data_IF_129008952603
#
_entry.id   IF_129008952603
#
_cell.length_a   1.000
_cell.length_b   1.000
_cell.length_c   1.000
_cell.angle_alpha   90.00
_cell.angle_beta   90.00
_cell.angle_gamma   90.00
#
_symmetry.space_group_name_H-M   'P 1'
#
loop_
_entity.id
_entity.type
_entity.pdbx_description
1 polymer ?
#
# COMPACT_ATOMS: atom_id res chain seq x y z
N UNK A 1 7.57 -17.90 12.54
CA UNK A 1 6.30 -17.22 12.73
C UNK A 1 5.36 -18.09 11.70
N UNK A 2 3.92 -18.63 12.18
CA UNK A 2 3.32 -19.62 11.08
C UNK A 2 2.29 -18.33 10.73
N UNK A 3 2.37 -17.78 8.96
CA UNK A 3 1.70 -17.19 8.37
C UNK A 3 0.81 -17.97 7.25
N UNK A 4 -0.37 -17.41 7.30
CA UNK A 4 -1.32 -18.04 6.44
C UNK A 4 -1.61 -16.61 5.21
N UNK A 5 -1.63 -16.67 3.89
CA UNK A 5 -2.21 -15.71 2.66
C UNK A 5 -3.20 -16.08 2.11
N UNK A 6 -4.39 -14.45 2.05
CA UNK A 6 -5.15 -14.58 1.48
C UNK A 6 -4.93 -14.33 0.11
N UNK A 7 -5.75 -14.30 -0.62
CA UNK A 7 -5.52 -14.16 -2.36
C UNK A 7 -4.45 -14.93 -2.64
N UNK A 8 -4.08 -16.39 -2.09
CA UNK A 8 -2.66 -16.86 -2.60
C UNK A 8 -2.68 -17.22 -3.72
N UNK A 9 -3.87 -17.51 -4.90
CA UNK A 9 -3.16 -17.73 -6.21
C UNK A 9 -2.55 -16.10 -7.17
N UNK A 10 -3.28 -14.57 -6.28
CA UNK A 10 -3.51 -13.63 -7.01
C UNK A 10 -2.22 -13.13 -7.18
N UNK A 11 -1.87 -11.73 -7.96
CA UNK A 11 -0.49 -11.68 -8.03
C UNK A 11 0.29 -11.04 -7.05
N UNK A 12 0.00 -10.38 -5.64
CA UNK A 12 0.29 -9.96 -4.56
C UNK A 12 0.63 -11.25 -3.53
N UNK A 13 -0.32 -12.68 -3.63
CA UNK A 13 -0.22 -13.65 -3.20
C UNK A 13 0.66 -14.56 -3.45
N UNK A 14 1.16 -14.68 -4.54
CA UNK A 14 2.06 -14.91 -5.21
C UNK A 14 3.84 -14.26 -4.46
N UNK A 15 3.53 -14.07 -4.31
CA UNK A 15 4.91 -13.09 -4.12
C UNK A 15 5.33 -12.97 -2.68
N UNK A 16 4.22 -13.09 -1.74
CA UNK A 16 3.79 -12.98 -0.30
C UNK A 16 4.56 -14.84 0.17
N UNK A 17 4.09 -15.67 -1.14
CA UNK A 17 4.46 -17.10 -0.71
C UNK A 17 5.88 -17.37 -0.81
N UNK A 18 6.17 -16.75 -1.77
CA UNK A 18 7.86 -16.64 -1.67
C UNK A 18 8.64 -15.93 -0.90
N UNK A 19 8.31 -14.39 -0.63
CA UNK A 19 8.57 -14.03 0.20
C UNK A 19 9.07 -14.80 1.88
N UNK A 20 8.12 -15.36 2.19
CA UNK A 20 7.54 -16.59 3.22
C UNK A 20 8.61 -18.14 2.64
N UNK A 21 8.88 -18.41 1.71
CA UNK A 21 9.42 -18.71 1.72
C UNK A 21 11.00 -19.24 1.80
N UNK A 22 11.37 -17.92 1.27
CA UNK A 22 12.90 -17.33 1.27
C UNK A 22 13.52 -16.72 3.08
N UNK A 23 12.31 -16.54 3.68
CA UNK A 23 12.42 -16.23 5.30
C UNK A 23 12.76 -17.28 6.14
N UNK A 24 13.58 -17.19 6.69
CA UNK A 24 14.64 -18.13 7.70
C UNK A 24 13.56 -18.35 9.02
N UNK A 25 12.39 -17.15 9.75
CA UNK A 25 11.99 -17.05 11.05
C UNK A 25 10.82 -17.50 10.46
N UNK A 26 9.61 -17.44 8.87
CA UNK A 26 8.19 -17.66 9.12
C UNK A 26 8.16 -19.33 7.91
N UNK A 27 7.47 -19.17 8.05
CA UNK A 27 6.53 -20.51 7.44
C UNK A 27 5.06 -19.85 7.22
N UNK A 28 5.05 -20.82 6.17
CA UNK A 28 3.84 -20.55 5.18
C UNK A 28 2.77 -22.14 5.65
N UNK A 29 1.88 -21.67 6.48
CA UNK A 29 0.78 -22.63 7.24
C UNK A 29 -0.27 -22.84 6.38
N UNK A 30 -0.96 -21.74 5.79
CA UNK A 30 -2.02 -21.62 5.09
C UNK A 30 -2.28 -20.70 3.98
N UNK A 31 -3.11 -21.34 2.81
CA UNK A 31 -3.23 -20.32 1.42
C UNK A 31 -4.68 -20.60 1.42
N UNK A 32 -5.33 -19.46 1.03
CA UNK A 32 -6.88 -19.35 1.47
C UNK A 32 -7.12 -18.20 -0.81
N UNK A 33 -7.98 -18.77 -1.11
CA UNK A 33 -8.22 -18.76 -2.45
C UNK A 33 -10.15 -18.58 -2.48
N UNK A 34 -10.71 -17.99 -3.35
CA UNK A 34 -12.17 -17.77 -3.13
C UNK A 34 -12.40 -19.43 -3.74
N UNK A 35 -13.38 -19.54 -3.51
CA UNK A 35 -13.98 -21.14 -3.75
C UNK A 35 -14.40 -21.22 -5.24
N UNK A 36 -14.51 -20.62 -6.19
CA UNK A 36 -14.83 -20.22 -7.40
C UNK A 36 -13.23 -20.30 -8.38
N UNK A 37 -12.38 -20.56 -7.50
CA UNK A 37 -10.75 -20.56 -8.24
C UNK A 37 -10.18 -22.27 -8.29
N UNK A 38 -9.28 -21.53 -9.71
CA UNK A 38 -9.29 -23.20 -10.69
C UNK A 38 -8.21 -23.83 -10.15
N UNK A 39 -7.71 -23.65 -9.30
CA UNK A 39 -6.24 -24.25 -8.98
C UNK A 39 -6.93 -24.73 -7.09
N UNK A 40 -7.86 -24.43 -6.53
CA UNK A 40 -8.24 -25.23 -5.38
C UNK A 40 -7.14 -26.67 -5.34
N UNK A 41 -7.00 -26.82 -4.05
CA UNK A 41 -6.45 -28.42 -3.97
C UNK A 41 -4.78 -28.56 -4.44
N UNK A 42 -4.38 -27.79 -5.53
CA UNK A 42 -3.21 -27.51 -5.90
C UNK A 42 -2.32 -26.96 -4.92
N UNK A 43 -1.16 -27.03 -5.15
CA UNK A 43 -0.08 -26.66 -3.91
C UNK A 43 -0.12 -25.03 -4.33
N UNK A 44 0.58 -24.62 -3.44
CA UNK A 44 0.36 -22.86 -3.53
C UNK A 44 1.32 -22.34 -3.93
N UNK A 45 2.78 -23.07 -4.16
CA UNK A 45 3.87 -22.70 -4.80
C UNK A 45 4.13 -23.25 -6.28
N UNK A 46 3.20 -24.40 -6.51
CA UNK A 46 3.03 -24.58 -7.75
C UNK A 46 3.33 -23.69 -8.92
N UNK A 47 2.90 -22.73 -8.87
CA UNK A 47 2.87 -21.68 -10.23
C UNK A 47 4.24 -21.06 -10.28
N UNK A 48 5.45 -21.04 -9.24
CA UNK A 48 6.52 -20.76 -9.05
C UNK A 48 7.36 -21.43 -8.73
N UNK A 49 7.41 -22.65 -8.65
CA UNK A 49 8.23 -23.88 -9.05
C UNK A 49 8.46 -23.80 -7.41
N UNK A 50 7.91 -24.06 -6.74
CA UNK A 50 8.16 -24.17 -5.01
C UNK A 50 7.51 -24.74 -4.95
N UNK A 51 7.36 -26.19 -4.26
CA UNK A 51 6.95 -26.69 -3.28
C UNK A 51 6.45 -26.93 -1.47
N UNK A 52 5.43 -26.05 -1.61
CA UNK A 52 5.41 -25.63 -0.12
C UNK A 52 4.48 -26.40 0.53
N UNK A 53 3.95 -27.82 0.10
CA UNK A 53 2.68 -28.68 0.25
C UNK A 53 2.28 -28.05 1.32
N UNK A 54 1.35 -26.90 1.07
CA UNK A 54 0.32 -25.94 1.35
C UNK A 54 -0.91 -26.13 0.33
N UNK A 55 -1.91 -27.01 -0.04
CA UNK A 55 -2.64 -26.41 -0.75
C UNK A 55 -3.36 -25.53 -0.36
N UNK A 56 -4.07 -24.70 -1.77
CA UNK A 56 -4.92 -24.35 -2.07
C UNK A 56 -6.52 -24.22 -1.50
N UNK A 57 -6.84 -23.40 -0.73
CA UNK A 57 -8.26 -23.84 0.26
C UNK A 57 -9.24 -22.46 -0.06
N UNK A 58 -10.49 -23.14 -0.29
CA UNK A 58 -11.75 -22.10 0.29
C UNK A 58 -11.80 -21.89 1.95
N UNK A 59 -11.55 -23.29 2.58
CA UNK A 59 -11.66 -23.28 3.98
C UNK A 59 -10.89 -22.48 5.03
N UNK A 60 -11.90 -21.23 4.99
CA UNK A 60 -11.48 -19.95 5.74
C UNK A 60 -10.80 -20.39 7.30
N UNK A 61 -11.59 -21.34 8.20
CA UNK A 61 -11.45 -21.69 9.77
C UNK A 61 -10.19 -22.37 9.47
N UNK A 62 -10.26 -23.67 8.40
CA UNK A 62 -8.99 -24.62 8.47
C UNK A 62 -7.99 -24.61 8.30
N UNK A 63 -7.55 -23.31 7.13
CA UNK A 63 -6.67 -22.56 6.89
C UNK A 63 -5.92 -21.42 7.90
N UNK A 64 -6.97 -21.42 8.89
CA UNK A 64 -6.15 -20.38 10.10
C UNK A 64 -6.38 -21.16 11.52
N UNK A 65 -6.91 -22.26 11.38
CA UNK A 65 -6.54 -22.84 12.53
C UNK A 65 -5.08 -23.25 13.32
N UNK A 66 -4.38 -22.85 12.46
CA UNK A 66 -2.65 -23.32 12.57
C UNK A 66 -1.86 -21.62 12.54
N UNK A 67 -2.41 -21.08 12.02
CA UNK A 67 -2.06 -19.59 11.39
C UNK A 67 -1.91 -18.74 12.66
N UNK A 68 -0.55 -17.85 13.16
CA UNK A 68 -0.50 -17.17 14.10
C UNK A 68 -0.83 -15.62 13.06
N UNK A 69 -0.83 -15.48 12.00
CA UNK A 69 -0.90 -14.19 11.35
C UNK A 69 -1.51 -14.36 10.11
N UNK A 70 -2.29 -13.68 9.26
CA UNK A 70 -3.26 -13.72 8.07
C UNK A 70 -2.42 -12.64 7.24
N UNK A 71 -1.54 -12.78 6.37
CA UNK A 71 -1.63 -11.29 5.09
C UNK A 71 -2.52 -11.26 4.67
N UNK A 72 -3.07 -10.27 3.92
CA UNK A 72 -4.66 -10.30 3.07
C UNK A 72 -4.42 -8.60 2.12
N UNK A 73 -4.24 -8.99 1.06
CA UNK A 73 -3.96 -8.61 -0.08
C UNK A 73 -5.57 -8.86 -0.79
N UNK A 74 -6.85 -8.98 -0.69
CA UNK A 74 -7.72 -9.34 -1.43
C UNK A 74 -8.44 -8.63 -1.38
N UNK A 75 -9.85 -8.44 -2.19
CA UNK A 75 -11.07 -7.21 -2.03
C UNK A 75 -11.56 -7.30 -0.78
N UNK A 76 -12.25 -5.92 -0.93
CA UNK A 76 -12.90 -5.42 0.56
C UNK A 76 -14.07 -6.10 0.84
N UNK A 77 -14.84 -7.40 0.56
CA UNK A 77 -15.72 -8.28 1.25
C UNK A 77 -15.27 -9.16 1.73
N UNK A 78 -13.89 -9.63 1.18
CA UNK A 78 -13.56 -11.05 1.52
C UNK A 78 -12.33 -10.36 2.73
N UNK A 79 -11.61 -9.27 2.79
CA UNK A 79 -11.02 -8.79 3.72
C UNK A 79 -11.90 -8.31 5.25
N UNK A 80 -13.42 -8.27 5.41
CA UNK A 80 -14.30 -8.07 5.88
C UNK A 80 -14.45 -9.50 6.64
N UNK A 81 -14.77 -10.37 5.69
CA UNK A 81 -14.91 -12.09 6.44
C UNK A 81 -13.58 -12.64 6.72
N UNK A 82 -12.83 -12.47 6.50
CA UNK A 82 -11.46 -12.37 6.56
C UNK A 82 -11.28 -11.90 8.30
N UNK A 83 -10.89 -10.45 8.75
CA UNK A 83 -11.39 -9.90 9.77
C UNK A 83 -12.16 -10.69 10.79
N UNK A 84 -13.45 -10.88 10.12
CA UNK A 84 -14.28 -11.86 11.46
C UNK A 84 -14.09 -12.93 11.82
N UNK A 85 -13.22 -13.97 10.99
CA UNK A 85 -12.77 -15.24 11.16
C UNK A 85 -11.38 -14.94 11.85
N UNK A 86 -10.69 -13.89 12.05
CA UNK A 86 -9.39 -13.72 12.54
C UNK A 86 -9.85 -13.40 14.11
N UNK A 87 -10.57 -12.47 14.45
CA UNK A 87 -11.21 -12.13 15.36
C UNK A 87 -11.61 -13.22 16.34
N UNK A 88 -12.58 -13.94 15.70
CA UNK A 88 -13.30 -15.42 16.60
C UNK A 88 -11.87 -16.35 16.98
N UNK A 89 -10.97 -16.40 15.82
CA UNK A 89 -10.51 -17.30 16.10
C UNK A 89 -8.81 -16.96 17.08
N UNK A 90 -8.59 -16.04 17.58
CA UNK A 90 -7.15 -14.78 17.83
C UNK A 90 -6.23 -14.79 16.71
N UNK A 91 -6.76 -15.03 15.69
CA UNK A 91 -5.41 -14.80 15.13
C UNK A 91 -5.04 -13.21 14.44
N UNK A 92 -3.77 -12.59 14.03
CA UNK A 92 -3.35 -11.44 13.85
C UNK A 92 -3.06 -11.20 12.72
N UNK A 93 -3.59 -9.48 12.05
CA UNK A 93 -4.05 -9.60 10.49
C UNK A 93 -2.81 -9.07 9.99
N UNK A 94 -2.56 -8.59 9.40
CA UNK A 94 -1.81 -7.41 7.83
C UNK A 94 -2.65 -7.37 6.82
N UNK A 95 -3.21 -5.95 7.10
CA UNK A 95 -4.33 -5.77 5.98
C UNK A 95 -3.51 -4.86 5.13
N UNK A 96 -3.38 -5.28 3.82
CA UNK A 96 -3.21 -4.47 2.47
C UNK A 96 -3.92 -4.29 1.54
N UNK A 97 -5.35 -4.56 1.67
CA UNK A 97 -6.47 -4.63 1.01
C UNK A 97 -6.87 -2.99 1.05
N UNK A 98 -7.14 -2.12 -0.47
CA UNK A 98 -7.38 -1.24 -0.37
C UNK A 98 -8.81 -0.56 -0.47
N UNK A 99 -9.46 0.55 -0.34
CA UNK A 99 -10.51 1.22 -0.84
C UNK A 99 -11.65 0.57 0.01
N UNK A 100 -11.12 0.64 1.23
CA UNK A 100 -11.95 0.08 2.70
C UNK A 100 -13.21 1.58 2.96
N UNK A 101 -14.43 1.67 3.12
CA UNK A 101 -15.25 2.57 3.67
C UNK A 101 -14.72 3.24 5.05
N UNK A 102 -15.34 4.57 5.36
CA UNK A 102 -14.67 4.16 7.15
C UNK A 102 -15.43 3.46 7.96
N UNK A 103 -16.47 3.18 7.54
CA UNK A 103 -17.37 1.96 8.23
C UNK A 103 -16.54 1.08 8.47
N UNK A 104 -15.76 0.46 7.42
CA UNK A 104 -15.24 -0.90 7.63
C UNK A 104 -13.61 -0.78 8.56
N UNK A 105 -12.66 0.35 8.18
CA UNK A 105 -11.96 1.24 8.83
C UNK A 105 -11.98 1.27 10.11
N UNK A 106 -13.78 1.20 10.65
CA UNK A 106 -13.92 1.56 11.91
C UNK A 106 -14.10 0.33 12.59
N UNK A 107 -14.59 -0.96 11.68
CA UNK A 107 -14.67 -2.13 11.90
C UNK A 107 -12.96 -2.70 12.76
N UNK A 108 -12.58 -2.76 11.75
CA UNK A 108 -11.08 -2.68 11.92
C UNK A 108 -10.20 -2.27 13.34
N UNK A 109 -10.91 -0.84 13.40
CA UNK A 109 -10.48 -0.18 14.56
C UNK A 109 -10.73 -1.06 15.92
N UNK A 110 -12.43 -1.67 15.48
CA UNK A 110 -12.69 -2.31 16.91
C UNK A 110 -11.95 -3.28 17.30
N UNK A 111 -11.88 -4.29 15.87
CA UNK A 111 -11.18 -5.78 15.89
C UNK A 111 -9.94 -5.29 16.25
N UNK A 112 -9.13 -4.04 16.69
CA UNK A 112 -7.69 -4.02 16.65
C UNK A 112 -7.40 -3.62 18.54
N UNK A 113 -8.40 -4.20 18.93
CA UNK A 113 -8.66 -4.22 20.96
C UNK A 113 -8.28 -5.47 21.15
N UNK A 114 -8.94 -6.49 20.68
CA UNK A 114 -9.03 -7.95 20.55
C UNK A 114 -7.77 -8.65 19.64
N UNK A 115 -7.29 -8.10 18.60
CA UNK A 115 -6.13 -8.77 17.83
C UNK A 115 -5.20 -8.09 17.25
N UNK A 116 -4.08 -8.37 17.32
CA UNK A 116 -2.98 -7.14 16.58
C UNK A 116 -2.88 -7.13 15.04
N UNK A 117 -3.35 -6.22 14.65
CA UNK A 117 -3.62 -5.59 13.34
C UNK A 117 -2.20 -4.89 12.47
N UNK A 118 -2.36 -5.03 11.47
CA UNK A 118 -1.65 -3.95 10.65
C UNK A 118 -2.00 -3.50 9.35
N UNK A 119 -2.52 -2.03 9.91
CA UNK A 119 -3.26 -1.81 8.43
C UNK A 119 -2.68 -0.82 7.80
N UNK A 120 -2.30 -1.03 6.76
CA UNK A 120 -1.22 0.45 5.57
C UNK A 120 -1.86 0.02 4.54
N UNK A 121 -2.44 1.50 3.18
CA UNK A 121 -2.72 1.73 2.62
C UNK A 121 -1.67 1.00 1.66
N UNK A 122 -0.43 1.15 2.01
CA UNK A 122 0.94 0.84 1.00
C UNK A 122 1.89 0.26 2.48
N UNK A 123 2.44 -0.93 1.71
CA UNK A 123 2.99 -1.57 2.47
C UNK A 123 4.81 -1.80 2.10
N UNK A 124 5.24 -0.91 1.29
CA UNK A 124 6.72 -0.58 1.19
C UNK A 124 6.92 0.12 2.13
N UNK A 125 8.54 -0.52 3.03
CA UNK A 125 9.15 0.03 3.79
C UNK A 125 9.47 1.45 3.16
N UNK A 126 9.99 1.33 2.22
CA UNK A 126 10.73 2.79 1.06
C UNK A 126 9.78 3.96 1.40
N UNK A 127 8.56 3.61 0.70
CA UNK A 127 7.16 4.75 0.64
C UNK A 127 6.95 5.29 2.31
N UNK A 128 7.17 4.19 3.12
CA UNK A 128 6.48 4.94 4.61
C UNK A 128 7.66 5.89 5.13
N UNK A 129 8.94 5.01 5.26
CA UNK A 129 9.86 5.95 5.88
C UNK A 129 9.65 7.34 4.74
N UNK A 130 9.74 7.46 3.42
CA UNK A 130 9.61 8.90 2.99
C UNK A 130 8.99 9.39 2.79
N UNK A 131 7.03 9.06 3.38
CA UNK A 131 6.44 9.84 4.11
C UNK A 131 6.46 10.59 5.35
N UNK A 132 7.42 9.50 6.07
CA UNK A 132 7.87 10.17 7.77
C UNK A 132 8.75 11.33 6.91
N UNK A 133 9.88 11.08 6.09
CA UNK A 133 10.97 11.90 5.80
C UNK A 133 9.93 13.72 5.20
N UNK A 134 9.18 13.67 4.54
CA UNK A 134 7.85 14.42 4.04
C UNK A 134 7.34 15.48 5.16
N UNK A 135 6.90 14.62 6.12
CA UNK A 135 6.44 15.13 7.33
C UNK A 135 7.67 15.81 7.92
N UNK A 136 8.90 15.82 8.32
CA UNK A 136 9.85 16.46 8.64
C UNK A 136 10.46 17.80 8.06
N UNK A 137 10.73 17.23 6.81
CA UNK A 137 10.76 17.94 5.94
C UNK A 137 9.93 19.24 5.63
N UNK A 138 8.59 19.15 5.40
CA UNK A 138 7.68 20.07 5.32
C UNK A 138 7.41 20.81 6.77
N UNK A 139 7.97 20.62 7.68
CA UNK A 139 8.16 20.94 9.23
C UNK A 139 8.93 22.07 8.98
N UNK A 140 9.91 21.69 8.30
CA UNK A 140 11.87 23.06 8.57
C UNK A 140 11.03 23.40 7.58
N UNK A 141 10.95 23.01 6.29
CA UNK A 141 11.09 23.86 4.70
C UNK A 141 9.84 24.40 4.28
N UNK A 142 8.35 24.86 6.14
CA UNK A 142 7.36 25.41 5.83
C UNK A 142 7.42 27.18 5.42
N UNK A 143 8.17 27.75 5.22
CA UNK A 143 8.46 29.62 4.85
C UNK A 143 9.34 29.63 3.50
N UNK A 144 8.98 30.40 2.24
CA UNK A 144 9.66 30.44 1.20
C UNK A 144 10.10 28.87 0.31
N UNK A 145 9.78 28.49 0.65
CA UNK A 145 9.47 26.71 -0.29
C UNK A 145 8.25 26.37 -1.17
N UNK A 146 8.64 26.51 -2.47
CA UNK A 146 7.24 25.89 -3.16
C UNK A 146 7.50 24.32 -3.58
N UNK A 147 6.42 24.08 -3.22
CA UNK A 147 6.31 22.04 -3.29
C UNK A 147 5.59 21.49 -3.99
N UNK A 148 6.49 20.39 -4.81
CA UNK A 148 6.28 20.03 -5.97
C UNK A 148 6.16 18.58 -6.09
N UNK A 149 5.19 17.87 -6.11
CA UNK A 149 5.04 16.28 -6.25
C UNK A 149 5.20 15.76 -7.94
N UNK A 150 6.20 14.98 -7.92
CA UNK A 150 6.85 14.75 -9.27
C UNK A 150 6.71 13.24 -9.56
N UNK A 151 5.84 12.50 -10.27
CA UNK A 151 5.72 10.82 -10.55
C UNK A 151 5.85 10.52 -11.92
N UNK A 152 6.46 9.13 -11.67
CA UNK A 152 6.22 8.50 -13.35
C UNK A 152 5.83 7.19 -12.99
N UNK A 153 5.03 6.74 -13.83
CA UNK A 153 4.55 5.37 -14.07
C UNK A 153 4.20 4.59 -14.85
N UNK A 154 4.50 3.36 -15.45
CA UNK A 154 3.94 2.77 -17.03
C UNK A 154 2.75 3.02 -17.63
N UNK A 155 2.54 3.01 -18.63
CA UNK A 155 1.23 3.60 -19.84
C UNK A 155 0.04 3.32 -19.60
N UNK A 156 -0.23 1.92 -18.67
CA UNK A 156 -1.31 1.44 -18.27
C UNK A 156 -1.68 1.63 -17.36
N UNK A 157 -0.99 2.43 -16.48
CA UNK A 157 -1.63 3.51 -14.71
C UNK A 157 -2.90 4.28 -15.46
N UNK A 158 -3.82 3.47 -14.46
CA UNK A 158 -5.64 4.51 -15.07
C UNK A 158 -5.72 5.42 -14.40
N UNK A 159 -5.14 5.56 -13.24
CA UNK A 159 -5.59 6.96 -11.94
C UNK A 159 -4.26 7.52 -12.11
N UNK A 160 -4.63 8.85 -11.97
CA UNK A 160 -3.92 9.86 -11.93
C UNK A 160 -3.85 11.32 -10.94
N UNK A 161 -3.39 12.07 -9.83
CA UNK A 161 -2.14 11.24 -9.69
C UNK A 161 -2.04 9.98 -8.86
N UNK A 162 -1.14 9.24 -8.64
CA UNK A 162 -0.99 7.68 -7.91
C UNK A 162 -1.53 8.19 -6.91
N UNK A 163 -2.39 6.80 -5.78
CA UNK A 163 -2.71 6.80 -4.55
C UNK A 163 -1.42 7.60 -3.61
N UNK A 164 -0.27 6.90 -4.06
CA UNK A 164 1.56 7.18 -2.98
C UNK A 164 1.47 8.74 -3.24
N UNK A 165 1.56 9.12 -4.55
CA UNK A 165 1.56 10.91 -4.62
C UNK A 165 0.62 11.92 -4.39
N UNK A 166 -0.65 10.81 -3.96
CA UNK A 166 -1.92 11.69 -3.05
C UNK A 166 -1.59 11.77 -1.85
N UNK A 167 -1.09 10.42 -1.29
CA UNK A 167 -0.57 10.33 0.43
C UNK A 167 0.63 11.07 0.69
N UNK A 168 1.57 11.49 -0.27
CA UNK A 168 2.89 12.37 0.22
C UNK A 168 2.04 13.64 -0.51
N UNK A 169 1.65 14.29 -0.89
CA UNK A 169 0.74 15.42 -0.61
C UNK A 169 -0.38 16.34 0.18
N UNK A 170 -1.00 14.79 0.87
CA UNK A 170 -1.62 14.61 2.01
C UNK A 170 -1.29 14.65 2.86
N UNK A 171 0.20 14.23 3.78
CA UNK A 171 0.77 14.52 4.65
C UNK A 171 1.52 15.60 4.81
N UNK A 172 2.36 16.37 3.49
CA UNK A 172 2.82 17.63 3.08
C UNK A 172 1.64 18.76 3.32
N UNK A 173 0.45 18.56 2.96
CA UNK A 173 -0.72 19.65 3.33
C UNK A 173 -1.19 19.53 5.12
N UNK A 174 -1.28 18.27 5.16
CA UNK A 174 -1.73 18.17 6.66
C UNK A 174 -0.81 19.00 7.47
N UNK A 175 0.48 18.63 7.28
CA UNK A 175 1.66 19.33 8.09
C UNK A 175 1.67 20.98 8.37
N UNK A 176 1.47 21.05 7.08
CA UNK A 176 1.54 22.69 7.24
C UNK A 176 0.07 23.34 7.12
N UNK A 177 -1.12 22.69 7.96
CA UNK A 177 -2.28 23.26 8.11
C UNK A 177 -3.08 23.50 6.76
N UNK A 178 -2.67 22.80 5.65
CA UNK A 178 -3.70 23.05 4.35
C UNK A 178 -4.32 21.88 4.24
N UNK A 179 -5.44 22.35 2.84
CA UNK A 179 -6.15 21.50 2.68
C UNK A 179 -5.55 21.55 0.81
N UNK A 180 -5.52 20.07 1.17
CA UNK A 180 -5.28 19.34 -0.53
C UNK A 180 -5.93 19.84 -1.73
N UNK A 181 -7.30 19.49 -1.28
CA UNK A 181 -8.20 19.68 -1.99
C UNK A 181 -8.46 21.25 -2.81
N UNK A 182 -8.40 22.34 -2.14
CA UNK A 182 -8.23 23.90 -1.77
C UNK A 182 -6.34 24.29 -2.66
N UNK A 183 -5.63 23.39 -2.38
CA UNK A 183 -3.71 24.03 -2.37
C UNK A 183 -3.57 23.02 -3.52
N UNK A 184 -4.15 21.89 -3.83
CA UNK A 184 -3.78 21.13 -4.55
C UNK A 184 -3.80 21.56 -6.28
N UNK A 185 -3.04 21.82 -7.00
CA UNK A 185 -2.68 22.04 -8.18
C UNK A 185 -1.98 21.07 -9.46
N UNK A 186 -3.25 20.38 -9.75
CA UNK A 186 -3.11 19.08 -10.67
C UNK A 186 -2.76 19.34 -12.07
N UNK A 187 -2.90 20.08 -12.55
CA UNK A 187 -2.27 20.40 -13.82
C UNK A 187 -1.83 22.08 -14.12
N UNK A 188 -1.36 22.55 -15.05
CA UNK A 188 -0.99 23.63 -15.96
C UNK A 188 -0.51 24.24 -17.08
N UNK A 189 -1.13 24.71 -17.71
CA UNK A 189 -1.48 24.98 -19.21
C UNK A 189 -2.09 26.50 -19.53
N UNK A 190 -0.66 27.13 -20.32
CA UNK A 190 -1.09 28.14 -20.82
C UNK A 190 -0.81 29.57 -19.59
N UNK A 191 -1.55 30.59 -19.64
CA UNK A 191 -0.80 31.78 -19.07
C UNK A 191 -2.03 31.47 -17.87
N UNK A 192 -1.27 31.33 -16.38
CA UNK A 192 -1.84 30.98 -14.81
C UNK A 192 -1.55 32.06 -14.14
N UNK A 193 -0.77 32.87 -14.03
CA UNK A 193 0.11 34.05 -13.22
C UNK A 193 1.00 33.50 -12.16
N UNK A 194 1.33 34.08 -11.58
CA UNK A 194 2.34 33.46 -10.19
C UNK A 194 1.92 32.32 -9.51
N UNK A 195 3.14 31.45 -9.40
CA UNK A 195 2.35 30.50 -8.26
C UNK A 195 2.16 30.90 -6.82
N UNK A 196 0.70 30.31 -6.69
CA UNK A 196 0.30 30.64 -4.94
C UNK A 196 1.13 29.94 -3.99
N UNK A 197 1.87 30.90 -3.01
CA UNK A 197 2.53 30.10 -1.91
C UNK A 197 2.20 28.87 -1.43
N UNK A 198 1.03 28.84 -1.06
CA UNK A 198 0.31 28.12 -0.43
C UNK A 198 0.02 26.23 -1.85
N UNK A 199 0.17 26.65 -2.66
CA UNK A 199 -0.07 25.71 -3.80
C UNK A 199 1.03 24.34 -3.71
N UNK A 200 0.58 23.55 -3.55
CA UNK A 200 1.15 22.04 -3.79
C UNK A 200 0.70 21.60 -5.32
N UNK A 201 2.17 21.59 -5.65
CA UNK A 201 1.98 21.15 -7.81
C UNK A 201 1.84 19.60 -7.92
N UNK A 202 1.20 19.19 -8.72
CA UNK A 202 1.37 17.82 -8.97
C UNK A 202 1.88 18.00 -10.66
N UNK A 203 3.14 16.95 -10.83
CA UNK A 203 3.22 16.48 -12.29
C UNK A 203 2.91 15.13 -12.66
N UNK A 204 2.21 14.47 -13.40
CA UNK A 204 2.32 12.70 -13.63
C UNK A 204 2.78 12.86 -15.26
N UNK A 205 3.72 11.79 -14.83
CA UNK A 205 4.22 11.09 -15.44
C UNK A 205 3.76 9.62 -16.62
N UNK A 206 3.29 9.35 -17.44
CA UNK A 206 2.95 8.00 -17.87
C UNK A 206 3.88 7.59 -19.34
N UNK A 207 4.79 7.17 -19.17
CA UNK A 207 6.02 6.27 -19.80
C UNK A 207 5.95 4.90 -19.64
N UNK A 208 6.24 3.73 -20.86
CA UNK A 208 6.97 3.00 -21.07
C UNK A 208 6.47 1.85 -19.99
N UNK A 209 7.27 0.97 -19.20
CA UNK A 209 7.39 0.15 -17.87
C UNK A 209 7.46 0.51 -17.04
N UNK A 210 7.56 1.64 -16.07
CA UNK A 210 7.84 2.00 -15.04
C UNK A 210 6.70 1.81 -13.94
N UNK A 211 7.44 1.53 -13.15
CA UNK A 211 6.70 0.34 -11.65
C UNK A 211 6.28 1.45 -11.01
N UNK A 212 7.03 2.89 -10.78
CA UNK A 212 6.58 3.42 -10.00
C UNK A 212 7.95 4.86 -9.36
N UNK A 213 7.43 5.62 -9.49
CA UNK A 213 8.77 6.58 -9.18
C UNK A 213 8.05 8.27 -8.53
N UNK A 214 8.50 8.29 -7.42
CA UNK A 214 7.94 9.33 -6.67
C UNK A 214 9.54 10.48 -6.49
N UNK A 215 9.11 12.06 -6.68
CA UNK A 215 9.76 12.99 -6.14
C UNK A 215 8.87 14.37 -5.44
N UNK A 216 9.46 14.22 -4.38
CA UNK A 216 8.90 15.80 -3.77
C UNK A 216 9.82 16.60 -3.82
N UNK A 217 9.68 17.61 -4.51
CA UNK A 217 10.83 18.72 -4.33
C UNK A 217 10.66 19.92 -3.54
N UNK A 218 10.90 20.51 -2.88
CA UNK A 218 11.19 21.48 -2.13
C UNK A 218 12.05 23.00 -2.53
N UNK A 219 11.74 23.85 -3.53
CA UNK A 219 12.47 24.39 -3.56
C UNK A 219 12.30 26.02 -3.09
N UNK A 220 13.59 26.63 -2.94
CA UNK A 220 13.46 27.97 -2.18
C UNK A 220 14.34 28.49 -3.22
N UNK A 221 14.59 29.91 -2.67
CA UNK A 221 15.88 30.61 -3.46
C UNK A 221 17.02 29.98 -3.20
N UNK A 222 18.08 29.57 -4.81
CA UNK A 222 18.93 29.62 -4.19
C UNK A 222 19.33 28.18 -4.18
N UNK A 223 18.46 26.99 -3.90
CA UNK A 223 18.49 25.78 -3.52
C UNK A 223 17.16 25.20 -3.32
N UNK A 224 17.34 23.78 -3.33
CA UNK A 224 16.29 22.72 -3.97
C UNK A 224 16.78 21.22 -3.03
N UNK A 225 15.76 21.08 -2.09
CA UNK A 225 15.85 19.38 -1.43
C UNK A 225 14.63 18.54 -2.55
N UNK A 226 14.98 17.50 -2.43
CA UNK A 226 14.65 16.60 -3.14
C UNK A 226 14.38 15.12 -2.20
N UNK A 227 13.26 14.39 -2.39
CA UNK A 227 13.09 13.38 -1.50
C UNK A 227 12.49 12.59 -2.56
N UNK A 228 13.19 11.54 -2.79
CA UNK A 228 12.73 10.22 -4.06
C UNK A 228 12.63 9.05 -3.75
N UNK A 229 11.38 8.47 -4.38
CA UNK A 229 11.17 7.10 -3.58
C UNK A 229 11.19 6.50 -5.25
N UNK A 230 11.83 5.16 -5.27
CA UNK A 230 11.90 4.99 -7.03
C UNK A 230 11.60 2.47 -6.33
N UNK A 231 10.55 2.23 -7.20
CA UNK A 231 10.05 0.97 -7.05
C UNK A 231 11.06 0.09 -8.48
N UNK A 232 11.63 -0.71 -8.04
CA UNK A 232 12.02 -1.47 -9.35
C UNK A 232 10.98 -2.87 -9.41
N UNK A 233 10.67 -3.29 -8.35
CA UNK A 233 9.16 -4.59 -8.64
C UNK A 233 8.15 -3.86 -7.77
N UNK A 234 7.03 -4.34 -7.36
CA UNK A 234 6.09 -5.17 -6.67
C UNK A 234 6.42 -5.37 -5.05
#
# INVERSE_FOLDING_TARGET
>A
MRIAIAGAAGRMGRMLIEAVHQANDAQLVGALEISSHPLLGRDAGESQGIATCIALSDKLDDVLKHAEVLIDFTQRQACMAHLQACERLGVKMVIGTTGLSEDEKDRISQAAAQIAIVFAPNMSVGVNVTLKLLEIASSLLNQDYDIEVIEAHHRHKVDAPSGTALAMGEVIAKTLGRDLKSDGVFARHGHMGARKQASIGFSTIRAGDIVGDHTVMFAGTGERVEITHRSSSR
#
